data_IF_203334009716
#
_entry.id   IF_203334009716
#
_cell.length_a   1.000
_cell.length_b   1.000
_cell.length_c   1.000
_cell.angle_alpha   90.00
_cell.angle_beta   90.00
_cell.angle_gamma   90.00
#
_symmetry.space_group_name_H-M   'P 1'
#
loop_
_entity.id
_entity.type
_entity.pdbx_description
1 polymer ?
#
# COMPACT_ATOMS: atom_id res chain seq x y z
N UNK A 1 -23.58 -13.58 -14.34
CA UNK A 1 -23.88 -12.39 -14.99
C UNK A 1 -22.37 -12.22 -16.11
N UNK A 2 -23.25 -12.63 -17.61
CA UNK A 2 -22.15 -12.74 -18.83
C UNK A 2 -22.65 -12.25 -19.76
N UNK A 3 -21.45 -11.11 -19.73
CA UNK A 3 -21.43 -9.89 -20.49
C UNK A 3 -21.09 -10.56 -21.92
N UNK A 4 -21.82 -10.70 -23.13
CA UNK A 4 -21.52 -10.71 -24.48
C UNK A 4 -20.89 -9.14 -25.25
N UNK A 5 -19.96 -9.08 -25.54
CA UNK A 5 -19.69 -7.73 -26.64
C UNK A 5 -20.31 -8.22 -27.54
N UNK A 6 -20.95 -6.96 -28.27
CA UNK A 6 -21.74 -6.88 -29.92
C UNK A 6 -20.30 -6.15 -31.08
N UNK A 7 -20.70 -6.87 -32.03
CA UNK A 7 -20.00 -6.27 -32.85
C UNK A 7 -20.80 -4.78 -33.21
N UNK A 8 -19.93 -3.94 -33.43
CA UNK A 8 -20.24 -2.15 -34.22
C UNK A 8 -19.27 -2.52 -35.61
N UNK A 9 -20.51 -2.70 -36.81
CA UNK A 9 -19.84 -2.58 -37.84
C UNK A 9 -19.82 -0.92 -38.20
N UNK A 10 -19.13 -0.43 -38.60
CA UNK A 10 -18.18 1.07 -38.31
C UNK A 10 -18.29 0.89 -40.03
N UNK A 11 -18.86 1.40 -41.35
CA UNK A 11 -18.92 2.03 -42.30
C UNK A 11 -17.91 2.86 -42.46
N UNK A 12 -16.99 3.44 -42.72
CA UNK A 12 -16.64 4.50 -42.65
C UNK A 12 -16.66 5.24 -44.67
N UNK A 13 -17.56 6.47 -44.37
CA UNK A 13 -18.04 6.86 -45.92
C UNK A 13 -16.15 7.63 -46.16
N UNK A 14 -15.48 7.05 -47.39
CA UNK A 14 -14.13 7.87 -47.54
C UNK A 14 -15.05 9.52 -47.95
N UNK A 15 -13.98 10.54 -47.38
CA UNK A 15 -13.68 11.99 -48.29
C UNK A 15 -13.25 11.90 -49.43
N UNK A 16 -13.70 13.18 -49.93
CA UNK A 16 -12.96 12.64 -51.90
C UNK A 16 -12.07 13.76 -51.71
N UNK A 17 -11.09 12.77 -52.24
CA UNK A 17 -9.48 13.31 -52.45
C UNK A 17 -8.37 12.29 -52.43
N UNK A 18 -9.08 11.14 -53.06
CA UNK A 18 -8.35 9.88 -53.77
C UNK A 18 -8.29 9.33 -54.68
N UNK A 19 -9.02 10.07 -55.48
CA UNK A 19 -9.18 9.02 -56.93
C UNK A 19 -8.42 9.45 -57.89
N UNK A 20 -7.19 9.42 -58.14
CA UNK A 20 -6.31 9.64 -59.49
C UNK A 20 -5.41 9.10 -59.22
N UNK A 21 -4.73 8.51 -60.19
CA UNK A 21 -3.24 7.62 -60.61
C UNK A 21 -3.37 6.03 -59.83
N UNK A 22 -4.25 4.93 -60.12
CA UNK A 22 -3.93 3.70 -60.30
C UNK A 22 -4.42 3.54 -61.74
N UNK A 23 -3.54 3.86 -62.56
CA UNK A 23 -3.80 3.35 -63.85
C UNK A 23 -1.74 3.40 -64.45
N UNK A 24 -1.31 2.39 -65.18
CA UNK A 24 -0.17 2.39 -65.62
C UNK A 24 1.18 2.06 -64.81
N UNK A 25 1.12 0.98 -64.69
CA UNK A 25 2.61 0.08 -64.92
C UNK A 25 2.46 -1.34 -64.57
N UNK A 26 2.56 -2.68 -65.66
CA UNK A 26 2.58 -3.80 -65.21
C UNK A 26 3.44 -3.87 -64.29
N UNK A 27 3.83 -4.87 -63.63
CA UNK A 27 4.88 -5.57 -62.75
C UNK A 27 5.90 -5.03 -61.76
N UNK A 28 5.63 -6.23 -60.59
CA UNK A 28 6.66 -6.05 -59.59
C UNK A 28 6.70 -6.10 -58.27
N UNK A 29 6.06 -6.39 -57.09
CA UNK A 29 6.87 -6.03 -56.34
C UNK A 29 6.63 -5.38 -54.67
N UNK A 30 5.05 -5.24 -54.54
CA UNK A 30 5.05 -4.29 -53.50
C UNK A 30 4.91 -5.13 -52.14
N UNK A 31 5.04 -6.41 -52.46
CA UNK A 31 5.24 -7.21 -51.13
C UNK A 31 6.62 -6.48 -49.99
N UNK A 32 7.26 -5.97 -50.64
CA UNK A 32 8.44 -5.45 -49.49
C UNK A 32 7.51 -4.61 -48.54
N UNK A 33 7.49 -3.53 -48.76
CA UNK A 33 6.23 -2.23 -48.46
C UNK A 33 5.76 -2.14 -47.21
N UNK A 34 4.59 -3.77 -46.92
CA UNK A 34 4.41 -4.03 -46.31
C UNK A 34 4.96 -4.22 -44.88
N UNK A 35 6.06 -5.49 -44.96
CA UNK A 35 7.05 -5.96 -44.06
C UNK A 35 7.42 -4.52 -43.53
N UNK A 36 8.20 -3.88 -44.11
CA UNK A 36 8.89 -2.49 -43.62
C UNK A 36 7.87 -1.94 -42.51
N UNK A 37 6.73 -1.71 -42.39
CA UNK A 37 6.19 -1.12 -41.46
C UNK A 37 5.99 -2.53 -39.97
N UNK A 38 5.83 -3.24 -40.13
CA UNK A 38 5.91 -4.47 -39.13
C UNK A 38 7.06 -4.53 -38.77
N UNK A 39 8.70 -3.99 -39.23
CA UNK A 39 9.66 -4.01 -37.85
C UNK A 39 9.81 -2.58 -37.06
N UNK A 40 8.75 -1.52 -37.34
CA UNK A 40 8.61 -0.27 -36.60
C UNK A 40 7.93 -0.44 -35.39
N UNK A 41 7.54 -1.33 -34.72
CA UNK A 41 7.00 -2.05 -33.79
C UNK A 41 7.25 -2.69 -32.60
N UNK A 42 8.60 -3.05 -33.02
CA UNK A 42 9.02 -3.55 -31.75
C UNK A 42 8.73 -2.70 -30.30
N UNK A 43 7.91 -3.63 -30.40
CA UNK A 43 7.01 -3.20 -28.43
C UNK A 43 8.14 -3.40 -27.64
N UNK A 44 8.35 -2.52 -27.15
CA UNK A 44 9.60 -2.92 -25.46
C UNK A 44 8.34 -3.41 -24.79
N UNK A 45 8.51 -4.45 -24.43
CA UNK A 45 7.88 -4.89 -23.06
C UNK A 45 9.25 -4.22 -21.88
N UNK A 46 8.39 -3.67 -20.79
CA UNK A 46 9.08 -2.93 -20.04
C UNK A 46 9.92 -4.62 -19.14
N UNK A 47 11.03 -4.64 -18.94
CA UNK A 47 11.91 -5.19 -18.06
C UNK A 47 11.93 -4.58 -16.92
N UNK A 48 11.10 -5.25 -15.90
CA UNK A 48 11.25 -4.21 -14.53
C UNK A 48 12.74 -5.43 -13.90
N UNK A 49 13.12 -4.53 -13.50
CA UNK A 49 14.26 -5.06 -12.61
C UNK A 49 13.95 -5.13 -11.28
N UNK A 50 14.22 -6.65 -10.91
CA UNK A 50 13.66 -7.06 -9.16
C UNK A 50 15.12 -7.12 -8.36
N UNK A 51 15.23 -6.28 -7.31
CA UNK A 51 16.13 -6.65 -7.04
C UNK A 51 15.37 -7.29 -5.08
N UNK A 52 15.68 -8.77 -5.22
CA UNK A 52 15.40 -9.49 -3.67
C UNK A 52 16.10 -9.00 -2.54
N UNK A 53 15.40 -8.95 -2.12
CA UNK A 53 15.86 -9.43 -0.24
C UNK A 53 15.55 -9.60 0.49
N UNK A 54 15.56 -10.98 1.00
CA UNK A 54 15.80 -12.01 1.99
C UNK A 54 16.29 -11.82 3.60
N UNK A 55 15.80 -13.36 4.58
CA UNK A 55 16.80 -13.70 5.77
C UNK A 55 18.45 -13.29 5.56
N UNK A 56 18.70 -13.52 4.27
CA UNK A 56 19.81 -13.60 3.59
C UNK A 56 20.83 -12.22 3.88
N UNK A 57 20.11 -11.19 3.03
CA UNK A 57 20.54 -9.79 3.61
C UNK A 57 20.20 -8.97 4.93
N UNK A 58 19.43 -10.02 5.15
CA UNK A 58 18.97 -9.16 7.03
C UNK A 58 17.73 -8.66 7.52
N UNK A 59 16.92 -9.05 6.55
CA UNK A 59 15.60 -9.38 6.94
C UNK A 59 14.87 -10.35 8.30
N UNK A 60 14.65 -9.92 8.92
CA UNK A 60 14.47 -10.64 10.28
C UNK A 60 13.28 -11.87 9.74
N UNK A 61 12.39 -11.87 9.20
CA UNK A 61 11.29 -12.68 8.31
C UNK A 61 10.95 -12.27 7.40
N UNK A 62 10.40 -13.42 6.22
CA UNK A 62 10.25 -13.17 4.97
C UNK A 62 8.78 -12.62 4.80
N UNK A 63 7.82 -13.39 5.62
CA UNK A 63 6.68 -12.24 5.63
C UNK A 63 6.17 -11.20 5.92
N UNK A 64 6.28 -10.12 4.93
CA UNK A 64 5.97 -8.63 5.18
C UNK A 64 4.79 -8.43 5.08
N UNK A 65 4.31 -8.18 6.17
CA UNK A 65 2.80 -7.93 6.29
C UNK A 65 2.32 -6.53 5.76
N UNK A 66 3.38 -5.19 6.15
CA UNK A 66 2.89 -3.93 6.07
C UNK A 66 4.31 -3.40 5.88
N UNK A 67 3.95 -2.05 5.07
CA UNK A 67 5.21 -1.45 4.50
C UNK A 67 4.85 0.24 4.53
N UNK A 68 6.02 1.12 5.13
CA UNK A 68 5.65 2.38 5.19
C UNK A 68 7.07 3.22 4.39
N UNK A 69 6.90 4.15 4.43
CA UNK A 69 8.23 5.06 4.32
C UNK A 69 8.57 6.23 5.03
N UNK A 70 9.43 6.44 6.12
CA UNK A 70 9.42 7.65 6.73
C UNK A 70 10.00 8.70 6.35
N UNK A 71 10.17 10.24 6.51
CA UNK A 71 10.57 11.20 6.12
C UNK A 71 11.96 11.44 5.00
N UNK A 72 12.80 10.23 6.16
CA UNK A 72 14.38 10.43 5.73
C UNK A 72 14.45 9.35 4.91
N UNK A 73 13.24 8.96 4.01
CA UNK A 73 13.07 7.95 2.66
C UNK A 73 13.54 6.61 3.19
N UNK A 74 13.98 6.10 4.65
CA UNK A 74 14.15 5.00 4.94
C UNK A 74 12.89 3.91 4.53
N UNK A 75 13.44 2.76 4.11
CA UNK A 75 11.43 1.91 4.11
C UNK A 75 11.64 1.04 5.83
N UNK A 76 9.86 0.91 6.11
CA UNK A 76 9.80 -0.14 7.61
C UNK A 76 9.23 -0.92 7.28
N UNK A 77 9.24 -2.15 7.59
CA UNK A 77 8.75 -3.37 7.20
C UNK A 77 8.01 -4.20 8.75
N UNK A 78 6.98 -4.41 8.35
CA UNK A 78 6.05 -5.59 9.82
C UNK A 78 6.41 -6.95 9.28
N UNK A 79 6.98 -7.58 10.51
CA UNK A 79 6.72 -9.08 10.28
C UNK A 79 5.98 -9.97 11.24
N UNK A 80 6.21 -11.08 10.80
CA UNK A 80 6.49 -11.69 12.41
C UNK A 80 7.42 -11.95 13.16
N UNK A 81 8.58 -11.68 13.03
CA UNK A 81 9.36 -11.43 14.38
C UNK A 81 10.02 -9.85 14.26
N UNK A 82 9.02 -8.92 14.31
CA UNK A 82 9.00 -8.12 14.71
C UNK A 82 9.39 -6.42 13.50
N UNK A 83 9.61 -5.57 13.73
CA UNK A 83 9.97 -4.21 12.81
C UNK A 83 10.90 -4.31 11.80
N UNK A 84 10.90 -3.79 11.00
CA UNK A 84 12.85 -3.69 9.99
C UNK A 84 12.72 -2.86 9.35
N UNK A 85 13.83 -2.04 9.31
CA UNK A 85 14.09 -0.23 9.17
C UNK A 85 15.19 -0.59 7.97
N UNK A 86 15.35 -0.26 6.81
CA UNK A 86 16.05 -0.16 5.78
C UNK A 86 16.40 1.11 5.45
N UNK A 87 17.72 1.18 5.48
CA UNK A 87 18.17 2.98 4.73
C UNK A 87 19.13 2.89 3.28
N UNK A 88 18.59 1.47 2.74
CA UNK A 88 19.39 1.41 1.18
C UNK A 88 20.57 0.21 1.19
N UNK A 89 20.97 0.50 2.24
CA UNK A 89 22.44 -0.64 2.44
C UNK A 89 22.14 -1.87 3.38
N UNK A 90 21.42 -1.51 4.54
CA UNK A 90 21.00 -1.99 5.54
C UNK A 90 19.89 -2.45 6.12
N UNK A 91 19.51 -3.62 7.02
CA UNK A 91 18.40 -3.56 8.11
C UNK A 91 18.55 -3.91 9.04
N UNK A 92 17.84 -2.80 9.67
CA UNK A 92 17.72 -2.76 11.77
C UNK A 92 16.48 -3.42 11.98
N UNK A 93 16.83 -4.59 13.09
CA UNK A 93 15.56 -4.96 13.42
C UNK A 93 15.35 -4.80 14.80
N UNK A 94 13.87 -4.36 14.91
CA UNK A 94 13.39 -4.08 16.46
C UNK A 94 12.60 -5.09 16.73
N UNK A 95 12.14 -6.32 17.89
CA UNK A 95 11.42 -6.86 18.61
C UNK A 95 10.46 -6.45 19.79
N UNK A 96 10.67 -7.84 20.47
CA UNK A 96 9.61 -7.47 21.87
C UNK A 96 10.96 -7.24 22.49
N UNK A 97 12.29 -7.89 22.25
CA UNK A 97 13.52 -7.51 23.34
C UNK A 97 13.75 -6.23 23.65
N UNK A 98 13.28 -4.88 22.52
CA UNK A 98 13.98 -3.99 22.10
C UNK A 98 12.81 -2.78 22.56
N UNK A 99 11.00 -3.53 22.74
CA UNK A 99 10.54 -2.89 23.55
C UNK A 99 9.14 -2.70 22.57
N UNK A 100 9.00 -3.44 21.83
CA UNK A 100 7.78 -3.53 21.07
C UNK A 100 6.56 -4.88 21.45
N UNK A 101 5.37 -4.25 21.63
CA UNK A 101 4.39 -4.68 22.47
C UNK A 101 3.92 -6.38 21.96
N UNK A 102 4.68 -6.89 20.79
CA UNK A 102 4.69 -7.93 20.46
C UNK A 102 5.68 -8.43 18.90
N UNK A 103 6.41 -9.26 19.00
CA UNK A 103 6.94 -9.64 17.48
C UNK A 103 5.84 -9.64 16.60
N UNK A 104 4.79 -10.19 16.67
CA UNK A 104 3.74 -10.41 15.78
C UNK A 104 2.94 -9.01 15.13
N UNK A 105 3.78 -8.44 13.83
CA UNK A 105 3.26 -7.08 13.83
C UNK A 105 2.51 -7.19 12.24
N UNK A 106 1.57 -6.01 12.13
CA UNK A 106 0.55 -6.44 11.26
C UNK A 106 0.36 -4.98 10.56
N UNK A 107 0.71 -3.89 11.02
CA UNK A 107 0.35 -2.36 10.61
C UNK A 107 1.35 -1.52 10.88
N UNK A 108 1.89 -0.93 10.16
CA UNK A 108 2.84 0.14 10.07
C UNK A 108 2.87 1.51 9.57
N UNK A 109 3.32 2.67 10.23
CA UNK A 109 2.94 4.06 9.96
C UNK A 109 3.96 5.09 10.44
N UNK A 110 5.17 5.76 9.73
CA UNK A 110 5.51 6.81 9.90
C UNK A 110 4.60 7.59 9.60
N UNK A 111 4.68 8.65 11.15
CA UNK A 111 3.90 9.86 11.18
C UNK A 111 4.87 11.00 10.72
N UNK A 112 4.32 12.32 10.58
CA UNK A 112 4.54 13.40 10.05
C UNK A 112 5.55 14.18 11.11
N UNK A 113 5.80 13.64 12.35
CA UNK A 113 6.40 14.23 13.48
C UNK A 113 7.88 13.04 13.60
N UNK A 114 7.71 12.19 12.45
CA UNK A 114 9.15 11.36 12.68
C UNK A 114 8.89 10.24 13.67
N UNK A 115 7.94 9.90 14.38
CA UNK A 115 7.36 8.47 15.00
C UNK A 115 7.06 7.29 14.10
N UNK A 116 7.67 6.40 14.49
CA UNK A 116 7.33 4.90 13.47
C UNK A 116 6.15 4.34 14.74
N UNK A 117 4.77 3.80 14.24
CA UNK A 117 3.67 3.30 14.96
C UNK A 117 3.70 1.64 14.36
N UNK A 118 3.59 0.88 15.10
CA UNK A 118 3.72 -0.31 14.73
C UNK A 118 2.39 -0.88 15.21
N UNK A 119 1.66 -1.76 14.45
CA UNK A 119 0.51 -2.06 15.22
C UNK A 119 0.54 -3.96 15.17
N UNK A 120 0.48 -4.17 16.44
CA UNK A 120 0.68 -6.04 17.20
C UNK A 120 -0.33 -6.72 17.51
N UNK A 121 -0.19 -8.05 17.23
CA UNK A 121 -1.38 -8.54 18.24
C UNK A 121 -1.24 -8.48 19.42
N UNK A 122 -0.60 -7.75 19.95
CA UNK A 122 -1.00 -7.21 21.36
C UNK A 122 -1.06 -6.26 21.68
N UNK A 123 -0.85 -5.07 20.84
CA UNK A 123 -0.93 -3.36 21.18
C UNK A 123 -0.72 -2.64 19.91
N UNK A 124 -0.33 -1.56 20.54
CA UNK A 124 0.05 -0.28 19.99
C UNK A 124 2.08 -0.22 20.04
N UNK A 125 2.54 0.17 19.20
CA UNK A 125 3.87 0.24 20.09
C UNK A 125 4.40 1.92 19.23
N UNK A 126 4.99 2.52 19.78
CA UNK A 126 5.55 4.10 18.91
C UNK A 126 6.96 3.93 19.33
N UNK A 127 7.46 4.15 18.65
CA UNK A 127 9.44 3.84 18.49
C UNK A 127 9.50 5.99 18.13
N UNK A 128 10.65 6.22 18.68
CA UNK A 128 10.85 7.64 18.68
C UNK A 128 12.17 8.09 17.91
N UNK A 129 13.02 7.03 17.49
CA UNK A 129 13.87 6.93 16.99
C UNK A 129 14.86 6.51 18.39
N UNK A 130 14.57 6.29 19.59
CA UNK A 130 15.86 5.64 20.70
C UNK A 130 15.14 4.76 20.99
N UNK A 131 13.52 4.48 21.49
CA UNK A 131 13.07 3.96 21.94
C UNK A 131 11.51 3.75 21.85
N UNK A 132 11.10 2.37 22.88
CA UNK A 132 9.61 1.83 22.14
C UNK A 132 8.83 2.20 23.55
N UNK A 133 7.56 2.79 22.87
CA UNK A 133 6.39 3.41 24.00
C UNK A 133 5.43 1.99 23.33
N UNK A 134 4.66 1.78 24.26
CA UNK A 134 3.64 0.92 24.04
C UNK A 134 1.87 0.92 24.91
N UNK A 135 1.24 0.74 24.22
CA UNK A 135 0.02 0.61 24.80
C UNK A 135 -1.06 -0.62 24.49
N UNK A 136 -0.76 -1.11 25.30
CA UNK A 136 -1.60 -2.36 25.41
C UNK A 136 -2.87 -2.43 26.19
N UNK A 137 -3.82 -3.51 26.04
CA UNK A 137 -5.39 -3.21 26.90
C UNK A 137 -4.87 -4.45 27.81
N UNK A 138 -5.96 -4.59 29.39
CA UNK A 138 -5.92 -5.56 29.77
C UNK A 138 -6.72 -7.49 29.29
N UNK A 139 -6.79 -7.65 28.07
CA UNK A 139 -7.01 -8.73 27.63
C UNK A 139 -5.76 -9.29 26.88
N UNK A 140 -6.34 -11.05 27.00
CA UNK A 140 -4.92 -11.44 26.04
C UNK A 140 -4.66 -11.56 24.69
N UNK A 141 -6.09 -10.73 23.87
CA UNK A 141 -5.95 -9.99 22.72
C UNK A 141 -6.15 -8.62 22.51
N UNK A 142 -5.21 -7.62 21.75
CA UNK A 142 -5.14 -6.55 22.17
C UNK A 142 -4.53 -6.28 20.45
N UNK A 143 -5.31 -6.75 19.49
CA UNK A 143 -4.75 -6.49 17.83
C UNK A 143 -5.16 -5.21 17.53
N UNK A 144 -3.99 -4.90 16.28
CA UNK A 144 -4.38 -3.47 15.49
C UNK A 144 -4.74 -4.03 14.10
N UNK A 145 -5.91 -3.86 14.43
CA UNK A 145 -6.84 -3.52 12.98
C UNK A 145 -6.25 -2.43 11.70
N UNK A 146 -6.19 -1.28 12.07
CA UNK A 146 -5.38 -0.18 11.20
C UNK A 146 -5.13 1.27 12.27
N UNK A 147 -4.73 1.78 11.48
CA UNK A 147 -3.61 2.56 11.80
C UNK A 147 -3.76 4.10 10.78
N UNK A 148 -4.21 5.11 11.59
CA UNK A 148 -4.02 6.35 10.02
C UNK A 148 -3.72 7.39 10.42
N UNK A 149 -2.89 8.58 10.67
CA UNK A 149 -2.76 10.09 10.84
C UNK A 149 -3.51 10.70 10.29
N UNK A 150 -4.24 11.13 10.67
CA UNK A 150 -5.26 12.83 9.87
C UNK A 150 -4.37 13.92 9.83
N UNK A 151 -5.34 14.72 9.00
CA UNK A 151 -4.70 16.04 8.63
C UNK A 151 -3.97 17.04 9.50
N UNK A 152 -4.69 16.60 10.99
CA UNK A 152 -4.20 17.46 11.74
C UNK A 152 -2.46 16.96 13.09
N UNK A 153 -2.32 15.56 12.16
CA UNK A 153 -1.30 14.99 12.80
C UNK A 153 -1.64 13.93 14.03
N UNK A 154 -3.03 14.01 14.10
CA UNK A 154 -3.53 12.76 15.37
C UNK A 154 -3.58 11.33 14.60
N UNK A 155 -3.08 10.70 15.16
CA UNK A 155 -2.70 9.27 15.28
C UNK A 155 -4.53 8.92 15.95
N UNK A 156 -4.68 8.03 14.90
CA UNK A 156 -6.10 7.36 15.01
C UNK A 156 -5.48 5.65 14.57
N UNK A 157 -6.41 4.97 15.39
CA UNK A 157 -6.28 3.49 15.95
C UNK A 157 -7.46 2.42 15.82
N UNK A 158 -7.78 1.55 15.16
CA UNK A 158 -8.76 0.58 15.80
C UNK A 158 -7.86 -0.34 16.16
N UNK A 159 -8.22 -0.96 18.10
CA UNK A 159 -7.44 -1.46 18.84
C UNK A 159 -8.75 -2.61 19.53
N UNK A 160 -8.63 -3.56 19.06
CA UNK A 160 -9.70 -4.70 19.24
C UNK A 160 -11.43 -3.88 19.24
N UNK A 161 -11.28 -3.44 17.30
CA UNK A 161 -12.55 -3.28 16.70
C UNK A 161 -12.99 -2.16 17.17
N UNK A 162 -12.33 -1.19 18.40
CA UNK A 162 -12.66 0.08 18.95
C UNK A 162 -11.66 1.24 18.44
N UNK A 163 -12.68 2.11 17.97
CA UNK A 163 -11.89 3.48 17.41
C UNK A 163 -11.09 3.85 19.02
N UNK A 164 -10.04 4.10 18.68
CA UNK A 164 -8.65 4.83 19.84
C UNK A 164 -7.91 6.18 18.92
N UNK A 165 -7.90 7.42 19.57
CA UNK A 165 -7.03 8.59 19.30
C UNK A 165 -6.14 9.12 20.43
N UNK A 166 -4.93 9.14 19.86
CA UNK A 166 -3.93 10.02 20.55
C UNK A 166 -4.15 10.94 21.35
N UNK A 167 -4.23 11.49 22.28
CA UNK A 167 -4.72 12.70 23.47
C UNK A 167 -3.18 12.50 24.16
N UNK A 168 -2.57 13.48 24.55
CA UNK A 168 -1.51 14.16 25.40
C UNK A 168 -0.79 12.87 25.84
N UNK A 169 -0.28 11.87 24.53
CA UNK A 169 0.71 10.85 24.80
C UNK A 169 0.13 9.99 25.58
N UNK A 170 -1.24 9.81 25.86
CA UNK A 170 -2.44 8.44 26.08
C UNK A 170 -3.38 8.22 24.97
N UNK A 171 -3.42 7.23 25.01
CA UNK A 171 -4.31 6.30 23.58
C UNK A 171 -5.94 5.95 24.66
N UNK A 172 -6.52 7.18 23.87
CA UNK A 172 -8.13 6.78 24.33
C UNK A 172 -9.28 6.04 23.06
N UNK A 173 -10.47 5.76 24.17
CA UNK A 173 -11.16 5.33 23.15
C UNK A 173 -11.93 6.43 22.84
N UNK A 174 -12.62 6.66 21.45
CA UNK A 174 -13.23 7.55 21.21
C UNK A 174 -15.02 7.18 21.49
N UNK A 175 -15.18 8.40 22.03
CA UNK A 175 -16.58 7.89 23.03
C UNK A 175 -18.18 8.16 22.42
N UNK A 176 -17.44 8.18 20.71
CA UNK A 176 -18.97 7.40 20.18
C UNK A 176 -19.78 6.34 20.28
N UNK A 177 -20.95 5.62 20.53
CA UNK A 177 -21.42 4.45 20.65
C UNK A 177 -21.31 3.82 19.74
N UNK A 178 -21.78 4.74 18.60
CA UNK A 178 -21.63 3.75 17.33
C UNK A 178 -20.51 2.84 17.00
N UNK A 179 -19.53 3.45 17.39
CA UNK A 179 -17.99 2.63 17.19
C UNK A 179 -17.42 1.42 18.02
N UNK A 180 -18.74 1.19 19.43
CA UNK A 180 -18.94 0.43 20.52
C UNK A 180 -19.73 -0.80 19.89
N UNK A 181 -20.28 -0.62 18.64
CA UNK A 181 -21.33 -1.33 18.43
C UNK A 181 -20.76 -2.32 16.91
N UNK A 182 -20.02 -2.08 16.16
CA UNK A 182 -19.29 -2.19 15.60
C UNK A 182 -18.07 -2.67 15.44
N UNK A 183 -17.45 -3.95 15.49
CA UNK A 183 -15.83 -3.46 15.23
C UNK A 183 -15.38 -2.66 14.04
N UNK A 184 -14.77 -1.65 14.13
CA UNK A 184 -13.50 -1.04 13.20
C UNK A 184 -12.12 -1.70 12.64
N UNK A 185 -12.37 -1.90 11.48
CA UNK A 185 -11.21 -2.97 10.95
C UNK A 185 -10.60 -1.86 9.53
N UNK A 186 -10.83 -1.29 9.15
CA UNK A 186 -10.20 -0.12 8.53
C UNK A 186 -10.54 1.34 8.57
N UNK A 187 -9.37 2.23 8.49
CA UNK A 187 -9.02 3.39 8.55
C UNK A 187 -8.39 4.42 7.54
N UNK A 188 -9.05 5.46 7.08
CA UNK A 188 -8.66 6.20 5.85
C UNK A 188 -8.98 7.65 6.60
N UNK A 189 -7.95 8.44 6.29
CA UNK A 189 -8.26 10.10 5.96
C UNK A 189 -8.18 10.03 4.75
N UNK A 190 -9.10 11.02 4.49
CA UNK A 190 -9.25 11.32 3.20
C UNK A 190 -8.51 13.05 2.51
N UNK A 191 -8.37 13.47 1.43
CA UNK A 191 -7.92 15.11 0.99
C UNK A 191 -8.98 15.84 1.63
N UNK A 192 -10.04 15.91 1.83
CA UNK A 192 -10.58 16.82 2.74
C UNK A 192 -10.54 16.57 3.98
N UNK A 193 -9.84 15.89 4.90
CA UNK A 193 -9.40 15.51 6.38
C UNK A 193 -10.75 15.10 7.37
N UNK A 194 -11.86 14.17 6.26
CA UNK A 194 -12.35 13.26 6.72
C UNK A 194 -11.98 12.28 7.34
N UNK A 195 -12.17 11.41 8.61
CA UNK A 195 -11.74 10.27 9.10
C UNK A 195 -13.20 9.34 8.29
N UNK A 196 -12.76 8.11 7.83
CA UNK A 196 -13.57 7.01 7.37
C UNK A 196 -13.16 5.80 8.15
N UNK A 197 -14.33 4.97 8.61
CA UNK A 197 -13.95 3.71 9.31
C UNK A 197 -14.72 2.96 8.86
N UNK A 198 -14.36 1.98 8.83
CA UNK A 198 -15.02 1.04 7.76
C UNK A 198 -14.66 -0.39 8.72
N UNK A 199 -16.16 -1.30 8.79
CA UNK A 199 -15.91 -2.94 9.20
C UNK A 199 -17.18 -3.40 8.92
N UNK A 200 -17.37 -4.75 8.82
CA UNK A 200 -18.62 -6.00 8.50
C UNK A 200 -19.66 -4.99 8.81
N UNK A 201 -20.77 -4.75 7.37
CA UNK A 201 -22.42 -4.75 7.77
C UNK A 201 -22.96 -5.41 8.54
N UNK A 202 -23.48 -5.25 9.26
CA UNK A 202 -24.77 -6.12 10.03
C UNK A 202 -25.40 -6.99 9.01
#
# INVERSE_FOLDING_TARGET
MKIRSRHLTRNHILAPGIQQVMDIVPGRRLLPLFASLLLWFSGFAQQHYFQNFSVEEGLPQMQVNGICQDALGRMWFTTLSGISCFDGRSFQNFSQKDGLASNITTKILADRSGHIWAGTTRGLSVFDGKQFKTYTGSGAKNQVNALVEDHNGKIWAALNGKLHYMNAGKLEAYPDERFKKFPVQSLFCDAKGRLWAGGPKE
#
